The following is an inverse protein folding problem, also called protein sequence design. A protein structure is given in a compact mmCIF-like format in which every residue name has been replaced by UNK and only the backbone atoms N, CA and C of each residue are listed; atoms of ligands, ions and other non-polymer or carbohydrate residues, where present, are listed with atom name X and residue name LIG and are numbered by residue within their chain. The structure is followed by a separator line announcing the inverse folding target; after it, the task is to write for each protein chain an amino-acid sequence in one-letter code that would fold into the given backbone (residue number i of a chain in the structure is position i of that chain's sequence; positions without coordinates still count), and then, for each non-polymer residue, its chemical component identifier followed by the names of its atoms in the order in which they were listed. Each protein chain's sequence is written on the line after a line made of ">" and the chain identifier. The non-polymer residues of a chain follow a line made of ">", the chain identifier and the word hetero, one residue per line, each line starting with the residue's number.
data_IF_203488517461
#
_entry.id   IF_203488517461
#
_cell.length_a   1.000
_cell.length_b   1.000
_cell.length_c   1.000
_cell.angle_alpha   90.00
_cell.angle_beta   90.00
_cell.angle_gamma   90.00
#
_symmetry.space_group_name_H-M   'P 1'
#
loop_
_entity.id
_entity.type
_entity.pdbx_description
1 polymer ?
#
# COMPACT_ATOMS: atom_id res chain seq x y z
N UNK A 1 1.58 -21.36 65.45
CA UNK A 1 3.09 -21.49 63.90
C UNK A 1 1.36 -21.65 62.68
N UNK A 2 1.25 -21.19 61.49
CA UNK A 2 0.58 -21.20 60.94
C UNK A 2 1.20 -20.69 59.05
N UNK A 3 1.46 -21.86 58.42
CA UNK A 3 2.04 -21.87 57.41
C UNK A 3 1.04 -21.08 56.56
N UNK A 4 1.78 -20.06 55.62
CA UNK A 4 0.71 -19.78 53.91
C UNK A 4 1.29 -20.28 53.16
N UNK A 5 -0.38 -21.00 52.40
CA UNK A 5 -0.70 -21.74 51.64
C UNK A 5 0.03 -21.08 50.35
N UNK A 6 0.39 -21.67 49.49
CA UNK A 6 0.44 -21.54 48.30
C UNK A 6 0.39 -19.97 47.20
N UNK A 7 1.71 -20.63 46.47
CA UNK A 7 2.04 -19.83 45.15
C UNK A 7 0.49 -19.79 44.48
N UNK A 8 0.25 -19.07 44.09
CA UNK A 8 -1.08 -19.13 42.91
C UNK A 8 0.04 -18.31 41.96
N UNK A 9 0.54 -19.50 41.15
CA UNK A 9 1.16 -18.39 39.90
C UNK A 9 0.01 -18.80 39.31
N UNK A 10 -0.43 -17.75 38.96
CA UNK A 10 -1.42 -17.36 37.31
C UNK A 10 -0.61 -17.93 36.34
N UNK A 11 -0.90 -19.05 35.77
CA UNK A 11 -0.89 -19.30 34.18
C UNK A 11 -2.11 -18.55 33.72
N UNK A 12 -1.14 -17.37 33.23
CA UNK A 12 -1.60 -16.14 32.41
C UNK A 12 -2.16 -17.05 30.75
N UNK A 13 -3.32 -18.02 30.98
CA UNK A 13 -3.81 -18.07 29.50
C UNK A 13 -3.95 -17.54 28.33
N UNK A 14 -2.36 -17.13 28.04
CA UNK A 14 -2.30 -16.57 26.84
C UNK A 14 -3.23 -16.75 25.58
N UNK A 15 -4.77 -15.60 25.87
CA UNK A 15 -5.47 -15.47 24.44
C UNK A 15 -5.05 -15.22 23.78
N UNK A 16 -5.44 -16.85 23.12
CA UNK A 16 -4.68 -17.25 21.48
C UNK A 16 -5.72 -15.94 19.89
N UNK A 17 -6.67 -15.70 20.73
CA UNK A 17 -7.52 -14.36 19.77
C UNK A 17 -6.01 -13.14 20.07
N UNK A 18 -5.44 -12.94 21.09
CA UNK A 18 -4.25 -11.58 20.63
C UNK A 18 -3.87 -12.33 19.97
N UNK A 19 -2.77 -12.74 19.83
CA UNK A 19 -2.16 -13.17 18.89
C UNK A 19 -2.18 -13.21 17.65
N UNK A 20 -3.71 -13.67 17.12
CA UNK A 20 -3.49 -13.76 15.48
C UNK A 20 -3.72 -12.02 15.71
N UNK A 21 -4.75 -11.31 16.62
CA UNK A 21 -4.57 -10.04 16.03
C UNK A 21 -3.55 -9.30 15.80
N UNK A 22 -2.56 -9.47 16.96
CA UNK A 22 -1.35 -8.59 16.03
C UNK A 22 -0.44 -9.60 15.45
N UNK A 23 -0.73 -10.53 14.72
CA UNK A 23 0.32 -10.90 13.55
C UNK A 23 -0.57 -9.98 12.24
N UNK A 24 -2.11 -9.97 12.16
CA UNK A 24 -2.75 -9.38 11.25
C UNK A 24 -2.27 -7.84 11.53
N UNK A 25 -2.52 -7.39 12.43
CA UNK A 25 -1.72 -5.92 12.32
C UNK A 25 -0.36 -5.56 12.49
N UNK A 26 0.39 -6.53 12.25
CA UNK A 26 2.25 -6.28 11.83
C UNK A 26 1.91 -6.56 10.21
N UNK A 27 1.10 -6.97 10.09
CA UNK A 27 1.38 -7.92 8.46
C UNK A 27 0.95 -6.02 8.08
N UNK A 28 -0.57 -5.71 8.16
CA UNK A 28 -1.18 -4.46 7.52
C UNK A 28 0.11 -3.19 8.34
N UNK A 29 1.10 -2.97 8.98
CA UNK A 29 1.96 -2.33 9.27
C UNK A 29 2.76 -2.25 7.94
N UNK A 30 3.64 -3.41 7.79
CA UNK A 30 4.14 -3.80 6.69
C UNK A 30 3.88 -3.21 5.52
N UNK A 31 3.02 -3.72 4.96
CA UNK A 31 2.18 -3.25 3.94
C UNK A 31 2.10 -1.85 3.93
N UNK A 32 1.71 -1.07 4.90
CA UNK A 32 1.56 0.46 4.47
C UNK A 32 2.99 0.96 4.19
N UNK A 33 3.73 0.16 5.05
CA UNK A 33 5.63 0.17 4.42
C UNK A 33 6.43 0.42 3.36
N UNK A 34 5.76 -1.11 2.75
CA UNK A 34 6.43 -1.37 1.55
C UNK A 34 5.72 -1.03 0.59
N UNK A 35 4.53 -0.71 0.35
CA UNK A 35 4.15 0.45 -0.68
C UNK A 35 4.36 1.48 -0.87
N UNK A 36 4.75 2.14 0.85
CA UNK A 36 4.84 3.82 1.31
C UNK A 36 6.21 3.66 0.65
N UNK A 37 7.02 2.79 0.41
CA UNK A 37 8.52 3.29 0.24
C UNK A 37 8.63 2.77 -0.91
N UNK A 38 8.23 2.21 -1.31
CA UNK A 38 7.73 1.59 -2.89
C UNK A 38 7.67 2.92 -4.03
N UNK A 39 6.20 3.93 -3.25
CA UNK A 39 5.92 5.06 -4.13
C UNK A 39 6.64 6.17 -3.88
N UNK A 40 7.29 6.10 -2.58
CA UNK A 40 8.21 7.60 -2.61
C UNK A 40 9.84 6.90 -3.18
N UNK A 41 10.12 5.60 -4.03
CA UNK A 41 11.19 5.58 -4.74
C UNK A 41 10.62 5.67 -6.01
N UNK A 42 9.38 5.24 -6.33
CA UNK A 42 9.19 5.45 -7.66
C UNK A 42 9.10 6.62 -7.90
N UNK A 43 8.35 7.95 -7.39
CA UNK A 43 8.47 9.41 -7.32
C UNK A 43 9.90 10.10 -7.09
N UNK A 44 11.11 9.27 -6.55
CA UNK A 44 12.18 9.85 -6.63
C UNK A 44 12.70 9.58 -7.83
N UNK A 45 12.51 8.57 -8.75
CA UNK A 45 12.87 8.39 -10.17
C UNK A 45 12.44 8.83 -11.13
N UNK A 46 10.90 9.81 -10.88
CA UNK A 46 10.61 10.47 -11.79
C UNK A 46 10.86 11.67 -12.04
N UNK A 47 12.18 12.52 -10.97
CA UNK A 47 12.61 13.85 -10.80
C UNK A 47 13.62 13.89 -12.14
N UNK A 48 13.49 15.40 -12.75
CA UNK A 48 14.02 15.16 -14.12
C UNK A 48 15.21 14.95 -14.59
N UNK A 49 16.58 14.99 -13.48
CA UNK A 49 17.56 15.12 -13.50
C UNK A 49 17.80 13.17 -13.65
N UNK A 50 16.91 12.78 -13.22
CA UNK A 50 16.89 10.82 -13.04
C UNK A 50 16.15 10.81 -14.14
N UNK A 51 15.46 11.02 -14.51
CA UNK A 51 14.02 10.15 -15.66
C UNK A 51 14.51 10.86 -16.65
N UNK A 52 14.70 11.75 -17.35
CA UNK A 52 15.55 12.61 -18.53
C UNK A 52 16.70 11.22 -19.35
N UNK A 53 17.20 10.13 -18.42
CA UNK A 53 18.08 9.13 -19.27
C UNK A 53 17.13 7.95 -19.38
N UNK A 54 15.92 7.88 -18.71
CA UNK A 54 15.21 7.05 -18.59
C UNK A 54 14.10 6.75 -19.64
N UNK A 55 13.31 8.13 -19.63
CA UNK A 55 12.28 8.53 -21.01
C UNK A 55 12.40 7.28 -21.98
N UNK A 56 13.39 7.69 -22.80
CA UNK A 56 13.44 7.05 -24.01
C UNK A 56 13.56 5.50 -24.14
N UNK A 57 13.55 5.02 -23.09
CA UNK A 57 13.29 3.41 -22.11
C UNK A 57 12.06 3.44 -22.01
N UNK A 58 11.42 3.80 -21.69
CA UNK A 58 10.03 3.90 -20.77
C UNK A 58 8.96 4.24 -21.79
N UNK A 59 9.48 5.21 -23.03
CA UNK A 59 8.38 5.00 -24.27
C UNK A 59 9.35 5.24 -25.48
N UNK A 60 9.17 3.83 -25.82
CA UNK A 60 10.23 3.30 -26.73
C UNK A 60 10.14 4.01 -28.04
N UNK A 61 8.75 4.39 -28.49
CA UNK A 61 8.35 4.99 -29.61
C UNK A 61 8.15 6.49 -29.70
N UNK A 62 8.98 7.42 -28.51
CA UNK A 62 8.64 8.92 -28.42
C UNK A 62 9.67 9.52 -28.94
N UNK A 63 9.13 9.65 -30.74
CA UNK A 63 9.54 10.69 -32.21
C UNK A 63 9.88 11.92 -31.30
N UNK A 64 10.01 12.66 -30.32
CA UNK A 64 10.50 14.32 -29.91
C UNK A 64 11.92 14.54 -30.11
N UNK A 65 12.44 15.04 -29.97
CA UNK A 65 13.48 15.94 -29.88
C UNK A 65 14.16 16.01 -28.29
N UNK A 66 15.60 15.30 -28.03
CA UNK A 66 16.12 15.43 -26.84
C UNK A 66 15.89 17.03 -26.39
N UNK A 67 15.59 17.27 -25.60
CA UNK A 67 15.51 19.10 -24.79
C UNK A 67 14.32 19.92 -25.79
N UNK A 68 13.40 19.34 -26.48
CA UNK A 68 12.18 20.01 -27.20
C UNK A 68 11.20 19.99 -26.67
N UNK A 69 10.10 20.84 -26.82
CA UNK A 69 9.09 21.40 -26.19
C UNK A 69 8.44 20.02 -25.45
N UNK A 70 8.08 19.12 -26.18
CA UNK A 70 6.99 17.70 -26.45
C UNK A 70 8.13 16.79 -25.34
N UNK A 71 9.31 16.91 -25.47
CA UNK A 71 10.52 16.05 -24.47
C UNK A 71 10.00 16.95 -23.49
N UNK A 72 10.36 17.84 -23.24
CA UNK A 72 10.24 18.79 -21.75
C UNK A 72 9.10 18.64 -21.31
N UNK A 73 7.82 18.60 -21.79
CA UNK A 73 6.16 18.59 -21.18
C UNK A 73 6.36 17.02 -20.92
N UNK A 74 6.84 16.01 -21.60
CA UNK A 74 6.50 15.02 -20.94
C UNK A 74 7.21 14.69 -19.56
N UNK A 75 8.75 15.06 -19.39
CA UNK A 75 9.51 15.19 -18.17
C UNK A 75 8.88 16.20 -17.17
N UNK A 76 7.90 16.93 -17.41
CA UNK A 76 7.12 17.92 -16.11
C UNK A 76 6.19 17.18 -16.24
N UNK A 77 5.05 16.44 -16.83
CA UNK A 77 3.67 15.62 -16.44
C UNK A 77 4.85 14.33 -15.61
N UNK A 78 5.65 13.71 -15.97
CA UNK A 78 5.89 12.76 -15.35
C UNK A 78 6.69 13.14 -13.63
N UNK A 79 7.25 14.06 -13.78
CA UNK A 79 7.64 14.76 -12.70
C UNK A 79 6.49 15.17 -11.61
N UNK A 80 5.28 15.92 -12.35
CA UNK A 80 4.22 16.04 -11.71
C UNK A 80 3.40 14.90 -10.73
N UNK A 81 3.58 13.98 -11.43
CA UNK A 81 3.06 12.46 -11.12
C UNK A 81 3.95 11.93 -10.12
N UNK A 82 5.52 12.24 -10.14
CA UNK A 82 6.05 11.46 -9.23
C UNK A 82 6.10 11.85 -8.19
N UNK A 83 5.38 13.28 -7.60
CA UNK A 83 5.61 14.66 -6.35
C UNK A 83 3.95 13.68 -6.08
N UNK A 84 3.10 13.40 -6.86
CA UNK A 84 1.81 12.51 -6.16
C UNK A 84 2.07 11.14 -5.31
N UNK A 85 2.96 10.30 -6.34
CA UNK A 85 3.53 9.30 -5.70
C UNK A 85 3.94 9.68 -3.91
N UNK A 86 5.53 10.10 -4.72
CA UNK A 86 6.22 10.62 -2.84
C UNK A 86 4.81 11.39 -1.88
N UNK A 87 4.01 12.13 -2.02
CA UNK A 87 3.30 12.16 -1.11
C UNK A 87 2.51 11.16 -0.46
N UNK A 88 1.65 10.76 -1.70
CA UNK A 88 1.04 9.46 -1.20
C UNK A 88 1.80 8.57 -0.07
N UNK A 89 2.98 8.17 -0.80
CA UNK A 89 4.17 7.16 0.11
C UNK A 89 3.85 7.96 1.42
N UNK A 90 4.39 9.32 1.31
CA UNK A 90 5.06 9.81 2.57
C UNK A 90 3.88 9.48 3.40
N UNK A 91 2.41 9.76 3.05
CA UNK A 91 1.29 9.30 4.25
C UNK A 91 0.98 8.10 4.74
N UNK A 92 1.37 7.22 3.67
CA UNK A 92 1.60 5.22 3.96
C UNK A 92 2.38 5.50 4.95
N UNK A 93 3.85 5.55 5.30
CA UNK A 93 4.63 5.63 5.88
C UNK A 93 4.13 6.27 6.94
N UNK A 94 3.71 7.38 7.13
CA UNK A 94 2.72 8.00 8.26
C UNK A 94 2.12 7.32 8.99
N UNK A 95 0.94 6.79 8.66
CA UNK A 95 -0.11 5.74 8.63
C UNK A 95 0.62 4.81 9.42
N UNK A 96 2.15 4.12 8.81
CA UNK A 96 2.03 2.86 9.04
C UNK A 96 2.78 2.70 10.92
N UNK A 97 2.26 4.11 11.19
CA UNK A 97 2.70 3.90 12.78
C UNK A 97 1.49 3.57 13.69
N UNK A 98 0.15 3.65 12.44
CA UNK A 98 -1.28 3.56 13.43
C UNK A 98 -1.95 2.94 12.55
N UNK A 99 -1.96 2.02 11.56
CA UNK A 99 -2.80 2.06 10.59
C UNK A 99 -3.91 1.66 10.88
N UNK A 100 -4.35 0.59 12.23
CA UNK A 100 -5.71 0.65 12.41
C UNK A 100 -6.52 2.20 12.67
N UNK A 101 -6.02 3.67 12.88
CA UNK A 101 -6.56 4.23 12.37
C UNK A 101 -6.64 4.89 10.83
N UNK A 102 -6.09 4.24 10.39
CA UNK A 102 -5.83 4.69 8.35
C UNK A 102 -6.39 3.74 7.83
N UNK A 103 -7.46 2.99 7.92
CA UNK A 103 -8.13 1.73 7.07
C UNK A 103 -8.49 2.48 6.04
N UNK A 104 -9.15 3.63 5.69
CA UNK A 104 -9.85 4.79 4.87
C UNK A 104 -8.39 4.95 3.55
N UNK A 105 -7.17 4.89 4.19
CA UNK A 105 -5.93 4.97 2.83
C UNK A 105 -5.67 3.81 2.23
N UNK A 106 -6.14 2.69 2.74
CA UNK A 106 -6.03 1.21 1.87
C UNK A 106 -6.97 1.48 0.73
N UNK A 107 -8.51 1.55 1.45
CA UNK A 107 -8.84 2.26 0.28
C UNK A 107 -9.19 2.89 -0.96
N UNK A 108 -8.25 4.05 -0.60
CA UNK A 108 -7.56 5.20 -1.36
C UNK A 108 -6.90 4.43 -2.28
N UNK A 109 -5.69 3.67 -2.15
CA UNK A 109 -4.93 3.15 -2.61
C UNK A 109 -5.45 2.29 -3.76
N UNK A 110 -6.36 1.23 -3.13
CA UNK A 110 -7.13 0.43 -4.32
C UNK A 110 -7.88 1.23 -5.32
N UNK A 111 -8.24 2.33 -4.73
CA UNK A 111 -8.79 2.98 -5.68
C UNK A 111 -7.89 3.93 -7.05
N UNK A 112 -6.66 4.02 -5.98
CA UNK A 112 -5.71 4.73 -7.43
C UNK A 112 -5.10 4.22 -8.34
N UNK A 113 -4.72 2.31 -7.71
CA UNK A 113 -4.46 1.42 -8.12
C UNK A 113 -4.95 0.87 -9.63
N UNK A 114 -6.70 0.94 -9.87
CA UNK A 114 -7.46 0.82 -9.99
C UNK A 114 -7.82 1.75 -11.04
N UNK A 115 -7.93 2.96 -10.91
CA UNK A 115 -7.95 4.10 -11.79
C UNK A 115 -6.78 4.27 -12.32
N UNK A 116 -5.88 4.48 -12.17
CA UNK A 116 -4.60 5.34 -12.34
C UNK A 116 -3.68 4.30 -12.69
N UNK A 117 -3.61 3.23 -12.22
CA UNK A 117 -2.50 1.78 -13.14
C UNK A 117 -3.32 1.15 -13.49
N UNK A 118 -4.43 0.36 -13.48
CA UNK A 118 -5.07 -0.58 -14.56
C UNK A 118 -5.40 0.04 -15.71
N UNK A 119 -6.50 1.38 -15.24
CA UNK A 119 -7.54 1.44 -16.26
C UNK A 119 -6.33 2.35 -17.65
N UNK A 120 -5.57 2.96 -16.68
CA UNK A 120 -4.08 4.18 -17.29
C UNK A 120 -3.50 2.82 -18.08
N UNK A 121 -2.88 1.51 -17.89
CA UNK A 121 -2.26 0.72 -18.58
C UNK A 121 -3.15 0.58 -19.76
N UNK A 122 -4.93 -0.37 -19.61
CA UNK A 122 -5.21 -0.15 -20.29
C UNK A 122 -5.22 0.45 -21.40
N UNK A 123 -5.54 2.01 -21.52
CA UNK A 123 -5.59 3.10 -21.84
C UNK A 123 -4.57 3.21 -23.13
N UNK A 124 -3.27 2.84 -22.02
CA UNK A 124 -2.05 3.27 -22.63
C UNK A 124 -1.72 1.89 -23.70
N UNK A 125 -1.87 0.48 -23.54
CA UNK A 125 -2.22 -0.34 -24.67
C UNK A 125 -3.45 -0.27 -25.50
N UNK A 126 -4.00 0.38 -25.37
CA UNK A 126 -5.61 1.02 -26.53
C UNK A 126 -4.75 2.12 -27.54
N UNK A 127 -3.94 2.62 -26.71
CA UNK A 127 -3.74 3.64 -27.68
C UNK A 127 -2.09 3.34 -28.21
N UNK A 128 -1.51 2.06 -28.69
CA UNK A 128 -0.65 1.75 -29.25
C UNK A 128 0.72 1.75 -28.34
N UNK A 129 0.84 1.85 -27.03
CA UNK A 129 1.61 1.65 -26.06
C UNK A 129 2.13 0.04 -26.17
N UNK A 130 3.67 -0.13 -25.78
CA UNK A 130 4.13 -1.11 -25.78
C UNK A 130 3.34 -2.09 -25.07
N UNK A 131 2.60 -3.46 -25.01
CA UNK A 131 1.77 -3.91 -23.86
C UNK A 131 2.55 -4.83 -22.86
N UNK A 132 3.59 -5.32 -23.17
CA UNK A 132 4.47 -6.29 -22.34
C UNK A 132 4.71 -5.25 -20.71
N UNK A 133 5.37 -3.85 -20.71
CA UNK A 133 5.54 -3.06 -20.00
C UNK A 133 4.06 -2.63 -19.06
N UNK A 134 3.05 -2.17 -19.83
CA UNK A 134 1.55 -2.51 -19.19
C UNK A 134 0.95 -3.40 -18.65
N UNK A 135 1.75 -4.86 -18.87
CA UNK A 135 1.22 -5.94 -18.49
C UNK A 135 1.95 -6.29 -17.07
N UNK A 136 3.12 -5.77 -17.28
CA UNK A 136 3.75 -5.91 -15.86
C UNK A 136 3.49 -4.71 -15.19
N UNK A 137 3.09 -3.64 -14.97
CA UNK A 137 2.56 -2.48 -13.86
C UNK A 137 1.31 -3.24 -13.76
N UNK A 138 0.32 -3.53 -14.74
CA UNK A 138 -1.32 -4.00 -14.25
C UNK A 138 -0.99 -5.57 -13.33
N UNK A 139 0.17 -6.15 -13.15
CA UNK A 139 0.38 -7.31 -12.69
C UNK A 139 1.06 -6.44 -11.04
N UNK A 140 1.61 -5.75 -10.88
CA UNK A 140 1.93 -5.42 -9.63
C UNK A 140 0.67 -4.66 -9.19
N UNK A 141 -0.04 -3.60 -9.72
CA UNK A 141 -1.44 -2.85 -9.53
C UNK A 141 -2.53 -4.23 -8.79
N UNK A 142 -2.46 -5.53 -9.53
CA UNK A 142 -3.41 -6.23 -8.52
C UNK A 142 -2.55 -6.89 -7.73
N UNK A 143 -1.42 -7.09 -7.28
CA UNK A 143 -0.83 -7.68 -6.05
C UNK A 143 -0.91 -6.48 -5.33
N UNK A 144 -0.75 -5.13 -5.35
CA UNK A 144 -0.87 -3.98 -4.79
C UNK A 144 -2.44 -4.06 -3.53
N UNK A 145 -2.93 -4.36 -4.45
CA UNK A 145 -4.63 -4.55 -4.56
C UNK A 145 -5.34 -5.73 -3.79
N UNK A 146 -4.80 -6.60 -4.34
CA UNK A 146 -4.90 -8.35 -3.61
C UNK A 146 -4.66 -7.99 -2.21
N UNK A 147 -3.25 -7.47 -2.14
CA UNK A 147 -2.87 -7.70 -0.50
C UNK A 147 -3.22 -6.82 0.30
N UNK A 148 -3.74 -5.53 0.11
CA UNK A 148 -4.20 -4.44 0.96
C UNK A 148 -5.31 -5.21 1.40
N UNK A 149 -6.62 -5.23 0.41
CA UNK A 149 -7.81 -5.98 0.10
C UNK A 149 -7.50 -6.92 1.56
N UNK A 150 -7.09 -7.88 1.06
CA UNK A 150 -6.78 -9.06 2.20
C UNK A 150 -6.17 -8.74 3.82
N UNK A 151 -5.54 -7.83 3.82
CA UNK A 151 -4.86 -7.16 5.16
C UNK A 151 -6.10 -6.57 5.78
N UNK A 152 -6.98 -5.58 4.99
CA UNK A 152 -7.72 -4.56 6.03
C UNK A 152 -9.04 -5.56 6.21
N UNK A 153 -8.84 -6.71 5.38
CA UNK A 153 -10.46 -7.75 5.90
C UNK A 153 -10.19 -7.83 6.70
N UNK A 154 -8.77 -8.92 6.98
CA UNK A 154 -8.81 -9.42 8.19
C UNK A 154 -8.79 -8.95 9.49
N UNK A 155 -7.89 -7.45 9.51
CA UNK A 155 -8.14 -6.35 10.46
C UNK A 155 -9.60 -6.47 11.09
N UNK A 156 -10.53 -5.92 9.92
CA UNK A 156 -11.90 -5.26 10.39
C UNK A 156 -12.78 -6.80 11.00
N UNK A 157 -12.36 -7.94 10.14
CA UNK A 157 -12.98 -9.49 11.05
C UNK A 157 -12.65 -9.38 12.32
N UNK A 158 -11.49 -9.70 12.94
CA UNK A 158 -11.04 -9.71 14.11
C UNK A 158 -11.54 -8.89 15.45
N UNK A 159 -11.79 -7.31 14.52
CA UNK A 159 -12.04 -6.15 15.36
C UNK A 159 -13.85 -6.91 15.97
N UNK A 160 -14.48 -7.21 14.81
CA UNK A 160 -15.81 -7.50 14.68
C UNK A 160 -16.02 -8.84 15.87
N UNK A 161 -15.08 -9.65 15.66
CA UNK A 161 -15.74 -10.75 16.66
C UNK A 161 -15.13 -9.94 18.15
N UNK A 162 -14.36 -9.48 18.35
CA UNK A 162 -13.70 -9.17 19.93
C UNK A 162 -15.13 -7.82 20.32
N UNK A 163 -15.85 -7.23 19.62
CA UNK A 163 -16.88 -6.72 20.17
C UNK A 163 -18.18 -7.35 20.59
N UNK A 164 -18.51 -7.82 19.35
CA UNK A 164 -19.31 -9.45 19.67
C UNK A 164 -19.41 -10.20 20.90
N UNK A 165 -18.21 -10.88 20.92
CA UNK A 165 -17.74 -11.17 22.04
C UNK A 165 -17.87 -10.72 23.61
N UNK A 166 -17.45 -9.94 23.48
CA UNK A 166 -17.88 -8.25 24.86
C UNK A 166 -19.11 -8.46 25.05
N UNK A 167 -19.64 -8.03 23.97
CA UNK A 167 -21.10 -7.49 24.06
C UNK A 167 -22.14 -9.07 25.04
N UNK A 168 -21.58 -10.28 24.68
CA UNK A 168 -21.97 -11.55 24.85
C UNK A 168 -21.89 -11.78 26.57
N UNK A 169 -20.09 -11.07 26.88
CA UNK A 169 -20.24 -11.76 28.18
C UNK A 169 -20.83 -10.70 28.90
N UNK A 170 -20.93 -9.69 29.12
CA UNK A 170 -21.75 -8.35 29.52
C UNK A 170 -23.35 -8.39 29.69
N UNK A 171 -23.30 -9.15 29.32
CA UNK A 171 -25.48 -9.91 29.26
C UNK A 171 -25.52 -11.17 30.25
N UNK A 172 -24.63 -11.40 30.71
CA UNK A 172 -24.84 -12.59 31.63
C UNK A 172 -24.03 -12.60 32.83
#
# INVERSE_FOLDING_TARGET
>A
MCFPRYLQTDAVAVDVGSLKGDTTMKRLTWWFRAVGIFYVLLGIGFIPALNAARLPMMVSNFDAPIGGAAYRALLDYTFMFGLEMMVVGGFLLYASRAPHRHLNLVWLIVWLELVRGIFDDMYMIARGYEPAVMLGFTALHLIIIGTGVLFVRKVQRGTREKVTGQLSLDRL
#
